data_IF_293129772033
#
_entry.id   IF_293129772033
#
_cell.length_a   1.000
_cell.length_b   1.000
_cell.length_c   1.000
_cell.angle_alpha   90.00
_cell.angle_beta   90.00
_cell.angle_gamma   90.00
#
_symmetry.space_group_name_H-M   'P 1'
#
loop_
_entity.id
_entity.type
_entity.pdbx_description
1 polymer ?
#
# COMPACT_ATOMS: atom_id res chain seq x y z
N UNK A 1 -19.68 22.11 13.20
CA UNK A 1 -18.64 21.31 13.85
C UNK A 1 -18.22 19.98 12.58
N UNK A 2 -16.80 20.01 12.91
CA UNK A 2 -16.11 18.24 12.36
C UNK A 2 -17.11 17.50 13.30
N UNK A 3 -17.63 16.29 12.25
CA UNK A 3 -18.30 15.02 12.57
C UNK A 3 -17.60 13.81 12.98
N UNK A 4 -16.06 14.09 12.09
CA UNK A 4 -15.51 12.86 11.86
C UNK A 4 -13.86 13.30 11.90
N UNK A 5 -13.03 12.35 12.84
CA UNK A 5 -11.59 12.36 12.54
C UNK A 5 -11.16 12.48 11.14
N UNK A 6 -10.09 13.41 10.80
CA UNK A 6 -9.11 12.89 9.40
C UNK A 6 -7.84 12.98 9.41
N UNK A 7 -7.48 11.53 9.15
CA UNK A 7 -6.13 11.16 9.62
C UNK A 7 -5.15 11.47 8.33
N UNK A 8 -3.99 11.90 9.09
CA UNK A 8 -2.85 12.07 7.88
C UNK A 8 -1.88 11.54 8.45
N UNK A 9 -1.25 10.50 7.29
CA UNK A 9 0.84 10.14 7.72
C UNK A 9 1.41 10.92 6.83
N UNK A 10 2.41 11.32 7.61
CA UNK A 10 3.80 11.94 6.88
C UNK A 10 4.62 10.65 6.50
N UNK A 11 4.45 10.43 5.24
CA UNK A 11 5.18 8.73 4.62
C UNK A 11 7.01 9.22 5.16
N UNK A 12 7.29 8.08 5.23
CA UNK A 12 8.57 7.70 6.21
C UNK A 12 9.16 6.67 5.11
N UNK A 13 10.37 7.30 4.24
CA UNK A 13 11.02 5.96 3.57
C UNK A 13 12.36 5.38 3.90
N UNK A 14 11.90 4.22 4.18
CA UNK A 14 13.28 2.98 5.06
C UNK A 14 13.93 2.90 3.82
N UNK A 15 15.48 3.52 3.98
CA UNK A 15 16.01 2.91 2.68
C UNK A 15 16.90 2.09 2.72
N UNK A 16 17.24 1.63 4.13
CA UNK A 16 18.12 0.34 4.83
C UNK A 16 16.74 -0.92 4.67
N UNK A 17 17.52 -1.68 3.65
CA UNK A 17 16.16 -3.38 3.82
C UNK A 17 16.24 -3.62 5.60
N UNK A 18 17.46 -3.59 6.40
CA UNK A 18 17.59 -4.41 7.78
C UNK A 18 16.59 -2.97 8.70
N UNK A 19 16.47 -1.89 8.40
CA UNK A 19 15.27 -1.02 9.04
C UNK A 19 13.65 -1.32 8.74
N UNK A 20 13.71 -1.74 7.56
CA UNK A 20 12.51 -2.04 6.57
C UNK A 20 11.99 -3.34 7.41
N UNK A 21 12.81 -4.29 7.67
CA UNK A 21 12.78 -5.76 8.17
C UNK A 21 12.32 -5.26 9.47
N UNK A 22 12.56 -4.16 10.04
CA UNK A 22 12.72 -4.08 11.73
C UNK A 22 11.01 -3.56 11.55
N UNK A 23 10.71 -2.72 10.96
CA UNK A 23 9.26 -1.96 11.21
C UNK A 23 7.77 -2.96 10.44
N UNK A 24 8.69 -3.70 9.38
CA UNK A 24 7.81 -5.16 9.26
C UNK A 24 7.20 -6.02 10.71
N UNK A 25 8.54 -6.36 11.54
CA UNK A 25 8.15 -7.17 12.77
C UNK A 25 7.62 -6.17 13.77
N UNK A 26 7.23 -5.10 13.59
CA UNK A 26 7.15 -3.94 14.28
C UNK A 26 5.49 -3.69 14.40
N UNK A 27 5.25 -4.11 13.20
CA UNK A 27 3.94 -3.55 12.58
C UNK A 27 3.31 -5.12 12.59
N UNK A 28 3.84 -5.91 11.92
CA UNK A 28 3.41 -7.34 11.45
C UNK A 28 2.88 -7.22 9.88
N UNK A 29 3.24 -6.18 9.09
CA UNK A 29 3.27 -6.11 7.38
C UNK A 29 3.54 -7.12 7.20
N UNK A 30 3.27 -7.66 5.94
CA UNK A 30 3.63 -8.80 4.87
C UNK A 30 5.13 -8.33 4.75
N UNK A 31 5.87 -9.86 4.65
CA UNK A 31 7.23 -9.61 4.25
C UNK A 31 7.35 -9.39 2.79
N UNK A 32 8.42 -8.51 2.28
CA UNK A 32 8.83 -8.57 1.06
C UNK A 32 10.25 -8.86 1.31
N UNK A 33 10.67 -9.63 0.35
CA UNK A 33 12.29 -9.22 -0.09
C UNK A 33 13.25 -8.55 -0.02
N UNK A 34 14.67 -8.89 -0.41
CA UNK A 34 15.32 -7.93 -0.02
C UNK A 34 15.85 -7.72 -1.34
N UNK A 35 15.69 -8.68 -2.49
CA UNK A 35 15.96 -8.70 -4.02
C UNK A 35 15.18 -9.19 -4.82
N UNK A 36 14.36 -8.55 -5.57
CA UNK A 36 13.42 -9.56 -6.81
C UNK A 36 13.88 -8.84 -7.98
N UNK A 37 14.09 -10.70 -8.34
CA UNK A 37 14.38 -10.85 -9.74
C UNK A 37 15.69 -10.16 -10.21
N UNK A 38 16.73 -10.33 -9.28
CA UNK A 38 18.03 -9.14 -9.62
C UNK A 38 17.91 -7.58 -9.45
N UNK A 39 16.93 -7.03 -8.62
CA UNK A 39 16.93 -5.52 -8.58
C UNK A 39 16.79 -5.84 -6.92
N UNK A 40 17.69 -4.63 -6.20
CA UNK A 40 18.07 -4.54 -5.12
C UNK A 40 16.95 -3.67 -4.34
N UNK A 41 16.75 -3.79 -3.04
CA UNK A 41 16.00 -2.88 -2.08
C UNK A 41 16.43 -1.27 -2.58
N UNK A 42 15.58 -0.55 -2.70
CA UNK A 42 15.89 0.95 -3.00
C UNK A 42 15.42 1.28 -1.79
N UNK A 43 14.50 1.22 -1.64
CA UNK A 43 13.40 1.80 -0.14
C UNK A 43 12.14 1.04 -0.20
N UNK A 44 11.60 1.32 1.21
CA UNK A 44 10.05 0.61 1.36
C UNK A 44 9.37 1.75 2.19
N UNK A 45 8.14 1.43 2.15
CA UNK A 45 7.41 2.23 3.19
C UNK A 45 5.95 1.51 3.47
N UNK A 46 5.82 1.34 5.30
CA UNK A 46 4.64 0.98 5.60
C UNK A 46 3.44 1.84 5.94
N UNK A 47 2.25 1.97 5.60
CA UNK A 47 1.37 3.02 5.83
C UNK A 47 0.41 2.53 6.76
N UNK A 48 0.18 3.24 7.97
CA UNK A 48 -0.72 2.95 9.07
C UNK A 48 -2.02 2.54 8.39
N UNK A 49 -2.86 1.75 9.10
CA UNK A 49 -4.36 1.44 9.22
C UNK A 49 -5.37 2.70 9.55
N UNK A 50 -6.07 3.18 9.07
CA UNK A 50 -6.75 4.31 9.21
C UNK A 50 -8.40 3.88 9.36
N UNK A 51 -9.01 3.90 10.86
CA UNK A 51 -10.16 3.81 11.10
C UNK A 51 -11.04 4.64 10.08
N UNK A 52 -11.45 4.27 8.77
CA UNK A 52 -12.40 4.47 7.88
C UNK A 52 -13.77 3.37 8.40
N UNK A 53 -14.07 2.88 8.64
CA UNK A 53 -15.12 2.01 9.00
C UNK A 53 -16.08 2.21 10.30
N UNK A 54 -17.50 2.30 10.10
CA UNK A 54 -18.17 2.55 11.21
C UNK A 54 -17.72 1.81 12.30
N UNK A 55 -17.63 0.53 12.24
CA UNK A 55 -17.10 -0.28 13.41
C UNK A 55 -15.94 0.08 13.61
N UNK A 56 -14.91 0.29 12.85
CA UNK A 56 -13.07 0.91 13.77
C UNK A 56 -13.74 2.28 14.44
N UNK A 57 -14.66 3.15 13.96
CA UNK A 57 -14.79 4.90 14.94
C UNK A 57 -15.77 4.28 15.72
N UNK A 58 -16.03 3.14 16.27
CA UNK A 58 -16.74 2.80 17.72
C UNK A 58 -15.32 2.57 18.73
N UNK A 59 -14.06 2.30 18.31
CA UNK A 59 -12.88 2.18 19.24
C UNK A 59 -12.67 3.63 19.96
N UNK A 60 -12.13 3.44 21.49
CA UNK A 60 -11.75 4.05 22.35
C UNK A 60 -11.22 5.25 21.92
N UNK A 61 -9.88 4.77 21.27
CA UNK A 61 -8.59 5.83 20.65
C UNK A 61 -9.78 6.90 19.71
N UNK A 62 -10.50 6.48 19.13
CA UNK A 62 -11.30 7.27 18.09
C UNK A 62 -12.24 8.13 18.66
N UNK A 63 -12.97 7.82 19.68
CA UNK A 63 -13.68 8.86 20.30
C UNK A 63 -13.26 9.38 21.01
N UNK A 64 -12.52 8.44 21.86
CA UNK A 64 -11.91 10.02 23.16
C UNK A 64 -10.91 10.73 21.96
N UNK A 65 -10.02 10.57 21.26
CA UNK A 65 -9.48 11.66 20.20
C UNK A 65 -10.56 12.92 19.44
N UNK A 66 -11.46 12.17 19.16
CA UNK A 66 -12.93 13.08 18.61
C UNK A 66 -12.69 13.85 19.65
N UNK A 67 -13.46 13.56 20.82
CA UNK A 67 -14.24 14.03 22.14
C UNK A 67 -12.48 15.68 22.16
N UNK A 68 -11.72 14.81 22.54
CA UNK A 68 -10.55 16.18 22.91
C UNK A 68 -9.85 16.79 21.99
N UNK A 69 -10.02 16.92 20.85
CA UNK A 69 -10.00 17.85 19.66
C UNK A 69 -11.16 18.72 19.61
N UNK A 70 -12.19 18.19 19.84
CA UNK A 70 -13.74 19.07 19.92
C UNK A 70 -13.82 20.04 21.16
N UNK A 71 -13.81 19.21 22.12
CA UNK A 71 -13.35 20.10 23.46
C UNK A 71 -11.81 21.30 22.89
N UNK A 72 -10.97 21.19 22.61
CA UNK A 72 -10.07 22.19 22.04
C UNK A 72 -10.75 23.13 21.13
N UNK A 73 -11.20 22.90 20.05
CA UNK A 73 -11.90 23.40 19.34
C UNK A 73 -12.94 24.40 19.65
N UNK A 74 -14.21 24.07 20.65
CA UNK A 74 -15.18 24.54 21.24
C UNK A 74 -14.49 25.87 22.56
N UNK A 75 -13.05 25.46 22.86
CA UNK A 75 -12.60 26.26 23.47
C UNK A 75 -11.44 27.25 23.09
N UNK A 76 -11.71 27.01 21.97
CA UNK A 76 -10.85 28.18 21.05
C UNK A 76 -11.45 29.54 21.21
N UNK A 77 -11.54 30.74 20.94
CA UNK A 77 -12.14 32.10 20.76
C UNK A 77 -12.15 32.20 19.09
N UNK A 78 -11.95 31.14 18.02
CA UNK A 78 -11.74 31.09 17.08
C UNK A 78 -10.50 31.86 16.43
N UNK A 79 -9.27 31.52 16.80
CA UNK A 79 -8.00 32.03 17.21
C UNK A 79 -7.05 30.89 16.33
N UNK A 80 -7.66 29.65 15.84
CA UNK A 80 -7.19 28.48 15.31
C UNK A 80 -7.93 27.74 14.45
N UNK A 81 -7.80 27.81 13.16
CA UNK A 81 -8.37 27.18 12.03
C UNK A 81 -8.33 25.29 12.50
N UNK A 82 -7.58 24.89 12.91
CA UNK A 82 -7.05 23.48 12.61
C UNK A 82 -6.34 23.27 14.04
N UNK A 83 -6.94 21.70 14.57
CA UNK A 83 -6.37 20.81 15.85
C UNK A 83 -5.86 19.63 15.54
N UNK A 84 -4.94 19.50 15.87
CA UNK A 84 -4.07 18.30 15.64
C UNK A 84 -3.58 17.69 16.25
N UNK A 85 -3.39 15.98 16.76
CA UNK A 85 -3.20 15.40 17.71
C UNK A 85 -2.01 14.21 16.96
N UNK A 86 -0.95 13.65 17.44
CA UNK A 86 -0.05 12.33 16.99
C UNK A 86 -0.72 10.79 17.60
N UNK A 87 -1.21 10.46 17.06
CA UNK A 87 -1.75 8.90 17.43
C UNK A 87 -0.62 8.33 17.20
N UNK A 88 -0.22 7.35 17.78
CA UNK A 88 0.30 6.06 17.86
C UNK A 88 -0.21 4.92 17.10
N UNK A 89 0.26 4.46 15.89
CA UNK A 89 -0.36 3.44 15.17
C UNK A 89 0.78 1.88 15.72
N UNK A 90 0.04 0.65 15.28
CA UNK A 90 1.22 -0.41 15.31
C UNK A 90 0.04 -1.49 14.37
N UNK A 91 -1.33 -1.34 13.87
CA UNK A 91 -1.62 -2.24 12.52
C UNK A 91 -1.37 -1.08 11.41
N UNK A 92 -0.51 -2.08 10.62
CA UNK A 92 -0.65 -1.49 9.07
C UNK A 92 -1.77 -1.82 8.32
N UNK A 93 -2.32 -0.29 7.34
CA UNK A 93 -3.48 -0.37 5.77
C UNK A 93 -2.11 -0.74 4.70
N UNK A 94 -1.15 -0.60 4.67
CA UNK A 94 -0.37 -1.47 3.46
C UNK A 94 1.80 -1.17 3.55
N UNK A 95 1.84 -1.34 2.31
CA UNK A 95 3.13 -1.43 2.37
C UNK A 95 3.47 -1.27 0.78
N UNK A 96 4.58 -0.48 0.71
CA UNK A 96 5.16 -0.26 -0.43
C UNK A 96 7.04 -0.48 -0.53
N UNK A 97 7.07 -1.28 -1.93
CA UNK A 97 8.84 -1.30 -1.85
C UNK A 97 9.05 -0.91 -3.45
N UNK A 98 10.29 -0.26 -3.07
CA UNK A 98 10.92 -0.06 -4.59
C UNK A 98 11.92 -0.84 -4.99
N UNK A 99 12.49 -1.80 -5.52
CA UNK A 99 13.42 -2.44 -5.93
C UNK A 99 14.17 -1.50 -7.78
N UNK A 100 15.51 -1.40 -7.03
CA UNK A 100 16.08 -0.92 -9.21
C UNK A 100 17.64 -1.94 -9.26
N UNK A 101 17.32 -1.41 -10.62
CA UNK A 101 18.31 -2.44 -11.22
C UNK A 101 19.06 -1.49 -12.75
N UNK A 102 20.44 -0.28 -12.15
CA UNK A 102 20.33 0.88 -13.00
C UNK A 102 19.35 1.71 -12.66
N UNK A 103 18.68 2.19 -14.08
CA UNK A 103 17.54 3.05 -14.48
C UNK A 103 16.35 2.32 -14.56
N UNK A 104 16.20 0.73 -14.17
CA UNK A 104 15.37 0.08 -14.43
C UNK A 104 14.28 0.12 -12.50
N UNK A 105 13.43 0.36 -12.60
CA UNK A 105 12.87 -0.17 -11.46
C UNK A 105 11.60 -1.29 -11.27
N UNK A 106 11.25 -1.36 -10.05
CA UNK A 106 9.66 -2.56 -9.58
C UNK A 106 9.65 -2.24 -8.34
N UNK A 107 8.27 -1.32 -8.81
CA UNK A 107 7.47 -0.90 -7.51
C UNK A 107 6.62 -2.52 -7.37
N UNK A 108 6.26 -3.19 -6.30
CA UNK A 108 5.80 -4.36 -5.24
C UNK A 108 4.83 -3.02 -3.85
N UNK A 109 3.05 -3.04 -4.31
CA UNK A 109 2.36 -2.71 -2.99
C UNK A 109 1.75 -4.08 -2.74
N UNK A 110 1.29 -3.49 -1.32
CA UNK A 110 0.23 -4.63 -0.58
C UNK A 110 -0.82 -3.62 -0.12
N UNK A 111 -1.89 -3.91 -0.46
CA UNK A 111 -3.17 -3.30 0.54
C UNK A 111 -3.28 -4.24 1.33
N UNK A 112 -3.71 -3.84 2.63
CA UNK A 112 -4.19 -4.88 3.68
C UNK A 112 -5.71 -4.65 3.66
N UNK A 113 -6.33 -5.40 3.34
CA UNK A 113 -7.95 -5.66 3.15
C UNK A 113 -8.57 -5.28 4.79
N UNK A 114 -8.58 -5.84 5.72
CA UNK A 114 -8.93 -6.36 6.71
C UNK A 114 -10.30 -6.85 6.93
N UNK A 115 -10.57 -7.70 5.57
CA UNK A 115 -12.29 -8.00 5.87
C UNK A 115 -12.34 -7.58 4.46
N UNK A 116 -12.00 -6.18 4.29
CA UNK A 116 -12.78 -5.40 3.37
C UNK A 116 -13.03 -5.61 1.48
N UNK A 117 -12.87 -5.28 0.86
CA UNK A 117 -13.34 -4.93 -0.45
C UNK A 117 -12.65 -4.29 -1.20
N UNK A 118 -11.81 -4.63 -2.40
CA UNK A 118 -11.28 -4.36 -3.09
C UNK A 118 -12.15 -3.78 -4.48
N UNK A 119 -12.10 -3.19 -5.30
CA UNK A 119 -12.85 -2.98 -6.87
C UNK A 119 -11.86 -2.36 -7.61
N UNK A 120 -11.18 -2.76 -8.83
CA UNK A 120 -10.18 -2.54 -9.84
C UNK A 120 -11.01 -1.72 -10.43
N UNK A 121 -11.34 -0.93 -10.83
CA UNK A 121 -11.99 0.44 -12.06
C UNK A 121 -10.75 -0.27 -13.57
N UNK A 122 -12.04 -0.90 -14.49
CA UNK A 122 -11.16 -0.83 -15.64
C UNK A 122 -11.96 0.26 -16.61
N UNK A 123 -10.68 0.61 -17.56
CA UNK A 123 -11.47 1.74 -18.75
C UNK A 123 -11.21 0.69 -19.77
N UNK A 124 -11.63 1.54 -21.33
CA UNK A 124 -11.55 0.55 -22.56
C UNK A 124 -10.29 0.90 -22.73
N UNK A 125 -9.09 1.25 -22.43
CA UNK A 125 -8.12 1.36 -22.90
C UNK A 125 -7.16 0.47 -21.87
N UNK A 126 -7.55 -0.23 -20.92
CA UNK A 126 -6.88 -1.39 -20.18
C UNK A 126 -7.63 -2.87 -20.73
N UNK A 127 -6.19 -3.57 -21.12
CA UNK A 127 -6.57 -4.90 -21.71
C UNK A 127 -5.84 -5.95 -20.04
N UNK A 128 -6.69 -6.06 -19.82
CA UNK A 128 -7.22 -7.20 -18.37
C UNK A 128 -7.26 -8.66 -19.31
N UNK A 129 -6.17 -9.54 -18.70
CA UNK A 129 -5.61 -10.84 -19.00
C UNK A 129 -5.87 -11.66 -17.37
N UNK A 130 -6.96 -12.51 -17.10
CA UNK A 130 -6.85 -13.13 -16.40
C UNK A 130 -5.74 -14.32 -16.73
N UNK A 131 -4.98 -14.86 -15.50
CA UNK A 131 -4.08 -15.74 -15.75
C UNK A 131 -3.93 -16.71 -14.43
N UNK A 132 -3.62 -17.76 -14.36
CA UNK A 132 -3.01 -18.08 -13.02
C UNK A 132 -1.43 -18.79 -12.90
N UNK A 133 -0.95 -17.90 -11.44
CA UNK A 133 0.55 -18.43 -11.41
C UNK A 133 0.45 -19.15 -10.12
N UNK A 134 1.37 -20.17 -9.76
CA UNK A 134 1.44 -20.53 -8.54
C UNK A 134 0.17 -21.24 -7.89
N UNK A 135 -0.93 -21.47 -8.68
CA UNK A 135 -2.34 -21.71 -8.31
C UNK A 135 -3.22 -20.04 -7.61
N UNK A 136 -2.69 -19.43 -7.33
CA UNK A 136 -3.74 -17.86 -7.75
C UNK A 136 -3.76 -17.26 -8.77
N UNK A 137 -4.90 -16.87 -8.67
CA UNK A 137 -5.56 -15.77 -9.94
C UNK A 137 -4.92 -14.58 -9.67
N UNK A 138 -4.38 -14.38 -10.83
CA UNK A 138 -3.19 -13.11 -11.26
C UNK A 138 -4.11 -12.32 -12.54
N UNK A 139 -4.51 -11.06 -12.55
CA UNK A 139 -4.41 -10.01 -13.50
C UNK A 139 -3.59 -9.25 -13.78
N UNK A 140 -3.38 -9.74 -14.72
CA UNK A 140 -2.27 -8.93 -16.24
C UNK A 140 -2.95 -7.93 -16.73
N UNK A 141 -2.53 -6.38 -16.76
CA UNK A 141 -3.20 -5.58 -16.44
C UNK A 141 -1.91 -4.73 -17.85
N UNK A 142 -2.52 -4.63 -19.00
CA UNK A 142 -1.95 -3.85 -20.11
C UNK A 142 -2.35 -2.28 -20.47
N UNK A 143 -2.09 -1.31 -20.19
CA UNK A 143 -2.35 -0.38 -20.55
C UNK A 143 -1.69 1.00 -21.65
N UNK A 144 -2.79 1.00 -22.50
CA UNK A 144 -2.33 1.48 -23.75
C UNK A 144 -3.04 3.00 -23.77
N UNK A 145 -2.16 4.49 -23.48
CA UNK A 145 -2.55 5.45 -23.73
C UNK A 145 -1.48 6.26 -24.74
N UNK A 146 -2.07 7.01 -25.60
CA UNK A 146 -1.18 7.90 -26.73
C UNK A 146 -0.02 7.97 -26.21
N UNK A 147 0.19 8.74 -24.78
CA UNK A 147 1.81 8.99 -24.15
C UNK A 147 2.15 8.25 -23.40
N UNK A 148 1.13 7.18 -22.82
CA UNK A 148 2.05 6.58 -22.10
C UNK A 148 1.46 5.21 -21.62
N UNK A 149 2.37 4.23 -22.24
CA UNK A 149 1.84 2.47 -22.08
C UNK A 149 2.40 1.80 -21.12
N UNK A 150 2.32 1.29 -20.58
CA UNK A 150 2.55 0.38 -18.94
C UNK A 150 1.71 -0.76 -18.75
N UNK A 151 2.42 -2.19 -18.00
CA UNK A 151 1.76 -3.19 -17.35
C UNK A 151 2.11 -3.03 -15.64
N UNK A 152 1.21 -3.77 -15.62
CA UNK A 152 0.85 -4.42 -14.12
C UNK A 152 0.23 -5.46 -13.47
N UNK A 153 0.75 -5.96 -12.70
CA UNK A 153 0.42 -7.50 -11.89
C UNK A 153 -0.57 -7.21 -10.54
N UNK A 154 -1.67 -7.73 -10.79
CA UNK A 154 -2.69 -7.48 -9.40
C UNK A 154 -2.76 -9.21 -8.99
N UNK A 155 -2.46 -9.81 -7.94
CA UNK A 155 -3.44 -10.83 -7.00
C UNK A 155 -3.67 -10.32 -5.80
N UNK A 156 -4.71 -11.44 -5.35
CA UNK A 156 -5.54 -11.11 -3.68
C UNK A 156 -4.15 -12.52 -3.29
N UNK A 157 -3.80 -12.20 -2.69
CA UNK A 157 -3.16 -13.51 -1.19
C UNK A 157 -4.42 -13.76 0.26
N UNK A 158 -4.56 -14.77 -0.06
CA UNK A 158 -6.00 -14.99 1.09
C UNK A 158 -4.71 -15.22 2.63
N UNK A 159 -4.23 -15.80 2.44
CA UNK A 159 -3.32 -16.55 3.60
C UNK A 159 -2.85 -14.65 4.51
N UNK A 160 -2.79 -13.93 3.67
CA UNK A 160 -2.24 -12.69 3.85
C UNK A 160 -3.38 -11.71 4.05
N UNK A 161 -4.76 -11.60 3.89
CA UNK A 161 -6.27 -10.97 3.17
C UNK A 161 -5.11 -9.75 2.49
N UNK A 162 -4.59 -9.52 1.76
CA UNK A 162 -3.71 -8.41 1.32
C UNK A 162 -4.07 -8.67 -0.43
N UNK A 163 -3.88 -7.21 -0.76
CA UNK A 163 -3.75 -7.15 -2.40
C UNK A 163 -3.21 -6.76 -2.87
N UNK A 164 -2.34 -7.07 -3.56
CA UNK A 164 -0.61 -6.70 -4.46
C UNK A 164 -0.55 -6.07 -5.89
N UNK A 165 0.26 -4.97 -6.04
CA UNK A 165 0.26 -5.17 -7.25
C UNK A 165 1.65 -4.52 -7.30
N UNK A 166 1.85 -5.18 -8.33
CA UNK A 166 3.83 -5.06 -9.32
C UNK A 166 3.57 -4.53 -10.39
N UNK A 167 4.21 -3.43 -10.31
CA UNK A 167 4.89 -2.49 -11.46
C UNK A 167 5.74 -2.81 -11.73
N UNK A 168 6.79 -2.62 -12.88
CA UNK A 168 8.22 -2.00 -13.59
C UNK A 168 7.88 -0.76 -14.61
N UNK A 169 8.69 0.17 -14.08
CA UNK A 169 9.28 1.12 -14.99
C UNK A 169 10.47 1.51 -15.19
N UNK A 170 10.59 2.89 -16.20
CA UNK A 170 12.14 2.79 -16.32
C UNK A 170 12.97 2.04 -17.51
N UNK A 171 13.88 2.62 -17.72
CA UNK A 171 14.89 1.75 -18.74
C UNK A 171 14.72 -0.17 -18.60
N UNK A 172 14.78 -0.77 -19.85
CA UNK A 172 14.36 -2.40 -19.60
C UNK A 172 13.36 -2.75 -18.52
N UNK A 173 11.71 -1.76 -18.90
CA UNK A 173 11.05 -2.82 -18.13
C UNK A 173 10.61 -3.87 -18.63
N UNK A 174 10.11 -4.57 -17.44
CA UNK A 174 10.15 -6.46 -17.40
C UNK A 174 9.26 -6.58 -18.28
N UNK A 175 9.78 -8.01 -19.38
CA UNK A 175 8.55 -8.30 -20.47
C UNK A 175 7.21 -9.10 -19.83
N UNK A 176 6.21 -9.73 -20.28
CA UNK A 176 5.30 -10.09 -19.74
C UNK A 176 5.65 -11.46 -18.86
N UNK A 177 6.53 -12.04 -19.56
CA UNK A 177 7.35 -13.66 -18.73
C UNK A 177 8.01 -13.15 -17.41
N UNK A 178 8.78 -12.18 -17.55
CA UNK A 178 9.43 -11.39 -16.25
C UNK A 178 8.85 -11.55 -14.91
N UNK A 179 7.51 -10.63 -15.58
CA UNK A 179 6.77 -10.19 -14.52
C UNK A 179 5.82 -11.06 -13.40
N UNK A 180 5.73 -12.13 -14.96
CA UNK A 180 4.78 -13.80 -14.19
C UNK A 180 5.79 -13.95 -13.55
N UNK A 181 6.76 -15.01 -13.49
CA UNK A 181 8.00 -15.46 -13.10
C UNK A 181 8.67 -14.47 -11.67
N UNK A 182 8.35 -13.14 -11.76
CA UNK A 182 8.63 -12.28 -10.31
C UNK A 182 7.23 -12.46 -9.57
N UNK A 183 6.15 -13.05 -10.61
CA UNK A 183 4.77 -12.77 -9.19
C UNK A 183 4.61 -14.18 -8.60
N UNK A 184 5.66 -15.41 -9.34
CA UNK A 184 5.46 -16.73 -8.56
C UNK A 184 6.49 -16.80 -7.89
N UNK A 185 7.93 -15.51 -7.92
CA UNK A 185 8.45 -15.70 -6.50
C UNK A 185 7.89 -15.28 -5.41
N UNK A 186 7.27 -14.46 -5.31
CA UNK A 186 6.61 -13.24 -4.59
C UNK A 186 5.33 -14.03 -4.00
N UNK A 187 4.66 -15.12 -4.56
CA UNK A 187 3.43 -16.12 -4.10
C UNK A 187 4.04 -17.72 -3.48
N UNK A 188 4.99 -17.77 -3.80
CA UNK A 188 6.39 -18.47 -2.53
C UNK A 188 6.30 -18.61 -1.56
#
# INVERSE_FOLDING_TARGET
MATELQFKYKEQRIDAYSDFLKEIKRTGAPMLPETAAGYAFKYGVIHPNSPTTDTAKLGSLYKETLNDLTAQANKDKGTRNLFMKAIPWSEPGGLSVTYSKNNAFIGISATLMHGGKVFVEQTPENQANKLTVAGTEVIYNKVIREEVSYDYLNWYNEKQDAYYTLTSYGDKILNKEQFLQLAEELLK
#
